data_IF_111852951086
#
_entry.id   IF_111852951086
#
_cell.length_a   1.000
_cell.length_b   1.000
_cell.length_c   1.000
_cell.angle_alpha   90.00
_cell.angle_beta   90.00
_cell.angle_gamma   90.00
#
_symmetry.space_group_name_H-M   'P 1'
#
loop_
_entity.id
_entity.type
_entity.pdbx_description
1 polymer ?
#
# COMPACT_ATOMS: atom_id res chain seq x y z
N UNK A 1 22.51 73.07 -15.22
CA UNK A 1 23.39 73.45 -14.56
C UNK A 1 23.90 72.45 -13.83
N UNK A 2 24.98 72.56 -13.94
CA UNK A 2 26.25 71.69 -12.79
C UNK A 2 25.96 72.46 -11.98
N UNK A 3 26.59 72.24 -9.78
CA UNK A 3 27.79 71.42 -10.03
C UNK A 3 27.69 70.67 -8.80
N UNK A 4 28.85 69.44 -8.25
CA UNK A 4 30.00 69.01 -8.33
C UNK A 4 30.36 69.77 -7.22
N UNK A 5 31.68 69.10 -6.76
CA UNK A 5 32.16 68.80 -5.41
C UNK A 5 32.05 68.21 -4.17
N UNK A 6 32.61 67.60 -3.66
CA UNK A 6 33.96 66.50 -3.63
C UNK A 6 34.04 66.73 -2.10
N UNK A 7 34.42 65.18 -1.97
CA UNK A 7 35.57 65.10 -0.97
C UNK A 7 35.34 65.10 0.77
N UNK A 8 35.84 64.33 1.75
CA UNK A 8 36.71 63.51 2.11
C UNK A 8 36.53 62.91 3.18
N UNK A 9 36.34 61.22 3.46
CA UNK A 9 37.21 60.63 4.61
C UNK A 9 37.44 61.21 5.74
N UNK A 10 37.32 60.09 6.71
CA UNK A 10 38.38 59.56 7.63
C UNK A 10 37.25 58.65 8.55
N UNK A 11 37.77 57.32 8.85
CA UNK A 11 39.06 56.69 8.69
C UNK A 11 39.22 55.23 9.83
N UNK A 12 39.42 53.84 8.98
CA UNK A 12 40.20 53.08 9.87
C UNK A 12 39.55 51.89 10.11
N UNK A 13 39.55 50.59 10.45
CA UNK A 13 40.89 50.07 10.03
C UNK A 13 40.45 48.18 9.46
N UNK A 14 41.22 47.63 8.87
CA UNK A 14 41.36 46.42 8.20
C UNK A 14 41.50 45.24 8.57
N UNK A 15 42.09 44.15 8.30
CA UNK A 15 41.73 43.29 7.08
C UNK A 15 41.31 41.63 7.36
N UNK A 16 41.00 41.09 6.23
CA UNK A 16 41.41 39.61 5.63
C UNK A 16 41.44 39.18 4.59
N UNK A 17 42.35 38.94 4.03
CA UNK A 17 42.90 38.50 2.96
C UNK A 17 42.78 36.97 2.63
N UNK A 18 42.36 36.13 1.43
CA UNK A 18 43.06 34.65 0.95
C UNK A 18 42.14 34.39 0.26
N UNK A 19 42.05 34.35 -1.15
CA UNK A 19 42.46 33.84 -2.63
C UNK A 19 41.94 32.23 -2.94
N UNK A 20 41.20 32.11 -3.80
CA UNK A 20 41.34 31.09 -4.86
C UNK A 20 41.15 29.65 -4.72
N UNK A 21 40.43 28.44 -5.65
CA UNK A 21 40.25 28.29 -7.08
C UNK A 21 39.23 27.55 -7.29
N UNK A 22 38.74 27.98 -8.31
CA UNK A 22 38.10 26.85 -9.16
C UNK A 22 38.13 26.15 -10.35
N UNK A 23 37.71 25.20 -10.47
CA UNK A 23 37.88 24.27 -11.49
C UNK A 23 36.28 23.86 -12.03
N UNK A 24 36.06 24.04 -13.23
CA UNK A 24 34.73 23.70 -13.73
C UNK A 24 34.96 21.77 -14.07
N UNK A 25 33.86 21.08 -14.25
CA UNK A 25 34.23 19.84 -15.12
C UNK A 25 32.84 19.15 -15.14
N UNK A 26 31.71 19.27 -16.55
CA UNK A 26 30.33 18.92 -16.79
C UNK A 26 30.38 17.71 -16.22
N UNK A 27 29.11 17.41 -15.81
CA UNK A 27 28.75 16.21 -15.64
C UNK A 27 27.20 16.16 -16.27
N UNK A 28 27.00 15.01 -17.22
CA UNK A 28 25.92 14.35 -17.76
C UNK A 28 24.82 14.04 -17.01
N UNK A 29 23.58 14.46 -17.08
CA UNK A 29 22.29 13.96 -16.77
C UNK A 29 22.52 11.99 -16.01
N UNK A 30 22.77 11.83 -15.33
CA UNK A 30 22.24 10.64 -14.80
C UNK A 30 20.64 10.42 -14.11
N UNK A 31 19.65 10.04 -14.56
CA UNK A 31 18.67 9.66 -13.95
C UNK A 31 19.12 8.48 -12.16
N UNK A 32 19.34 8.78 -11.13
CA UNK A 32 18.79 8.27 -10.30
C UNK A 32 17.52 8.62 -9.81
N UNK A 33 16.69 8.13 -10.28
CA UNK A 33 15.25 8.25 -9.35
C UNK A 33 14.93 7.26 -8.50
N UNK A 34 15.50 6.92 -7.42
CA UNK A 34 15.74 5.13 -6.24
C UNK A 34 14.09 5.91 -5.82
N UNK A 35 13.12 5.51 -6.12
CA UNK A 35 11.70 5.90 -5.65
C UNK A 35 11.51 4.09 -4.88
N UNK A 36 12.27 4.30 -3.58
CA UNK A 36 11.45 3.48 -3.05
C UNK A 36 10.40 3.66 -2.26
N UNK A 37 9.12 2.45 -3.01
CA UNK A 37 8.09 2.75 -2.94
C UNK A 37 8.33 1.89 -0.95
N UNK A 38 7.84 2.97 -0.42
CA UNK A 38 7.37 2.68 0.94
C UNK A 38 6.68 1.62 1.22
N UNK A 39 6.74 0.42 2.48
CA UNK A 39 6.08 -0.17 2.59
C UNK A 39 4.27 -0.09 3.01
N UNK A 40 3.48 -0.56 2.70
CA UNK A 40 2.10 -0.45 2.61
C UNK A 40 2.10 -0.50 4.37
N UNK A 41 1.64 0.51 5.50
CA UNK A 41 1.76 0.43 6.74
C UNK A 41 0.32 -0.12 6.66
N UNK A 42 -0.09 -1.09 7.13
CA UNK A 42 -1.71 -0.72 7.33
C UNK A 42 -1.37 -1.14 9.46
N UNK A 43 -2.17 0.18 9.33
CA UNK A 43 -2.33 0.64 10.95
C UNK A 43 -3.75 0.87 11.22
N UNK A 44 -4.61 0.23 11.63
CA UNK A 44 -6.01 -0.41 11.65
C UNK A 44 -6.45 -1.37 12.27
N UNK A 45 -5.76 -2.03 13.32
CA UNK A 45 -6.28 -2.63 14.62
C UNK A 45 -6.08 -2.37 16.17
N UNK A 46 -7.43 -1.66 16.34
CA UNK A 46 -7.43 -1.06 17.38
C UNK A 46 -7.79 -2.09 18.54
N UNK A 47 -7.59 -2.11 20.10
CA UNK A 47 -7.86 -2.91 21.33
C UNK A 47 -8.54 -4.62 21.02
N UNK A 48 -7.71 -5.21 20.05
CA UNK A 48 -8.43 -6.76 19.74
C UNK A 48 -7.32 -7.76 20.43
N UNK A 49 -7.42 -8.27 20.50
CA UNK A 49 -6.19 -9.76 21.32
C UNK A 49 -5.44 -10.35 19.30
N UNK A 50 -4.32 -10.23 19.74
CA UNK A 50 -3.59 -10.73 18.69
C UNK A 50 -2.98 -11.90 18.25
N UNK A 51 -4.18 -12.82 19.08
CA UNK A 51 -3.50 -14.23 19.24
C UNK A 51 -4.75 -14.49 18.13
N UNK A 52 -5.90 -14.24 17.70
CA UNK A 52 -6.69 -14.58 17.80
C UNK A 52 -6.78 -14.64 15.63
N UNK A 53 -5.94 -13.70 15.62
CA UNK A 53 -5.78 -13.61 13.76
C UNK A 53 -4.27 -13.79 13.81
N UNK A 54 -3.51 -13.80 14.20
CA UNK A 54 -1.87 -14.50 13.68
C UNK A 54 -0.95 -13.38 13.10
N UNK A 55 -1.74 -11.91 13.21
CA UNK A 55 -0.95 -11.02 12.66
C UNK A 55 -0.12 -10.63 13.43
N UNK A 56 1.28 -10.95 13.99
CA UNK A 56 1.78 -9.88 14.77
C UNK A 56 3.16 -9.55 13.28
N UNK A 57 3.09 -8.24 13.30
CA UNK A 57 3.67 -7.30 12.49
C UNK A 57 4.84 -6.65 12.85
N UNK A 58 5.59 -7.46 13.95
CA UNK A 58 6.96 -7.42 14.34
C UNK A 58 8.44 -8.14 13.93
N UNK A 59 8.68 -8.31 12.59
CA UNK A 59 9.96 -9.00 12.57
C UNK A 59 10.53 -8.13 11.46
N UNK A 60 11.20 -7.40 12.08
CA UNK A 60 12.67 -6.57 11.12
C UNK A 60 13.52 -8.09 11.26
N UNK A 61 13.76 -8.28 10.34
CA UNK A 61 14.88 -9.01 10.05
C UNK A 61 16.02 -8.87 8.94
N UNK A 62 17.44 -7.80 9.02
CA UNK A 62 18.23 -7.42 7.90
C UNK A 62 19.04 -8.18 7.11
N UNK A 63 18.27 -9.25 6.73
CA UNK A 63 18.49 -10.62 5.84
C UNK A 63 17.31 -10.82 4.79
N UNK A 64 18.16 -10.51 3.96
CA UNK A 64 17.05 -11.05 2.28
C UNK A 64 16.78 -12.40 2.65
N UNK A 65 15.43 -12.98 3.09
CA UNK A 65 14.80 -14.15 2.96
C UNK A 65 14.57 -14.87 1.72
N UNK A 66 15.38 -13.78 0.55
CA UNK A 66 14.83 -14.57 -0.59
C UNK A 66 15.82 -16.29 -1.10
N UNK A 67 16.06 -17.22 -0.10
CA UNK A 67 16.82 -18.44 -0.07
C UNK A 67 16.65 -19.84 0.72
N UNK A 68 14.84 -19.59 1.05
CA UNK A 68 15.21 -20.56 2.29
C UNK A 68 13.56 -21.18 2.40
N UNK A 69 13.07 -21.98 1.25
CA UNK A 69 12.37 -22.92 1.81
C UNK A 69 11.79 -23.30 0.22
N UNK A 70 12.79 -24.26 0.16
CA UNK A 70 12.35 -25.91 -0.93
C UNK A 70 12.80 -25.08 -2.36
N UNK A 71 14.10 -25.70 -2.80
CA UNK A 71 14.37 -26.13 -3.29
C UNK A 71 15.98 -27.04 -3.48
N UNK A 72 16.80 -27.93 -3.78
CA UNK A 72 17.86 -28.32 -3.67
C UNK A 72 18.50 -27.93 -4.97
N UNK A 73 19.65 -27.12 -5.39
CA UNK A 73 19.86 -26.29 -6.40
C UNK A 73 20.54 -27.22 -6.76
N UNK A 74 19.40 -27.52 -8.22
CA UNK A 74 20.28 -28.35 -9.48
C UNK A 74 20.75 -27.57 -10.22
N UNK A 75 22.03 -28.53 -10.62
CA UNK A 75 23.40 -27.35 -11.04
C UNK A 75 23.54 -26.90 -12.43
N UNK A 76 22.09 -27.34 -13.12
CA UNK A 76 22.11 -26.56 -14.53
C UNK A 76 21.29 -25.77 -15.45
N UNK A 77 20.47 -25.21 -14.33
CA UNK A 77 19.43 -23.66 -14.41
C UNK A 77 20.31 -22.30 -14.30
N UNK A 78 19.98 -21.63 -15.17
CA UNK A 78 20.74 -20.40 -15.24
C UNK A 78 19.94 -19.31 -14.12
N UNK A 79 21.01 -18.53 -13.02
CA UNK A 79 20.31 -17.83 -12.33
C UNK A 79 19.08 -17.16 -12.78
N UNK A 80 18.60 -16.33 -13.66
CA UNK A 80 17.43 -16.21 -14.83
C UNK A 80 16.68 -16.97 -14.68
N UNK A 81 16.55 -18.24 -14.97
CA UNK A 81 15.81 -19.30 -14.68
C UNK A 81 15.14 -19.26 -13.76
N UNK A 82 16.15 -19.90 -12.81
CA UNK A 82 15.35 -19.45 -10.88
C UNK A 82 14.84 -19.07 -10.77
N UNK A 83 14.75 -17.54 -11.47
CA UNK A 83 14.02 -16.21 -11.17
C UNK A 83 12.77 -16.34 -11.59
N UNK A 84 12.44 -16.91 -13.25
CA UNK A 84 11.93 -17.26 -13.95
C UNK A 84 10.57 -18.49 -13.52
N UNK A 85 11.50 -19.33 -13.33
CA UNK A 85 10.62 -20.49 -12.36
C UNK A 85 9.85 -20.20 -11.05
N UNK A 86 10.35 -19.61 -10.26
CA UNK A 86 9.64 -19.02 -9.23
C UNK A 86 8.60 -18.19 -9.06
N UNK A 87 8.73 -17.29 -10.38
CA UNK A 87 7.43 -16.26 -10.56
C UNK A 87 6.46 -17.33 -11.47
N UNK A 88 6.51 -18.34 -11.92
CA UNK A 88 5.74 -19.54 -12.58
C UNK A 88 5.09 -20.33 -11.32
N UNK A 89 6.15 -20.87 -10.42
CA UNK A 89 5.29 -21.52 -9.36
C UNK A 89 4.75 -21.08 -8.11
N UNK A 90 5.08 -19.62 -7.36
CA UNK A 90 4.50 -18.91 -6.60
C UNK A 90 3.55 -18.41 -7.86
N UNK A 91 3.35 -18.01 -8.47
CA UNK A 91 2.04 -17.37 -8.72
C UNK A 91 1.30 -18.91 -8.96
N UNK A 92 1.21 -20.02 -9.44
CA UNK A 92 0.59 -21.29 -9.33
C UNK A 92 0.08 -21.60 -7.89
N UNK A 93 0.60 -21.33 -7.00
CA UNK A 93 0.53 -21.43 -5.49
C UNK A 93 -0.08 -20.43 -5.42
N UNK A 94 -0.47 -19.51 -5.49
CA UNK A 94 -1.01 -17.96 -5.09
C UNK A 94 -2.69 -18.24 -5.89
N UNK A 95 -2.82 -18.88 -7.08
CA UNK A 95 -3.80 -19.10 -8.03
C UNK A 95 -4.36 -20.37 -7.00
N UNK A 96 -3.94 -21.37 -6.66
CA UNK A 96 -4.55 -22.24 -6.18
C UNK A 96 -4.90 -22.03 -4.70
N UNK A 97 -4.00 -21.01 -3.61
CA UNK A 97 -4.59 -20.64 -2.87
C UNK A 97 -5.97 -19.48 -2.59
N UNK A 98 -6.21 -19.11 -4.03
CA UNK A 98 -7.13 -18.15 -4.23
C UNK A 98 -8.25 -18.84 -4.30
N UNK A 99 -8.33 -19.78 -5.01
CA UNK A 99 -9.28 -20.69 -5.89
C UNK A 99 -9.90 -21.51 -4.70
N UNK A 100 -9.06 -22.16 -3.51
CA UNK A 100 -9.51 -22.72 -2.31
C UNK A 100 -9.98 -21.64 -1.22
N UNK A 101 -9.97 -20.39 -1.62
CA UNK A 101 -10.34 -19.88 -0.78
C UNK A 101 -11.97 -19.32 -1.03
N UNK A 102 -12.12 -19.43 -2.67
CA UNK A 102 -13.58 -19.18 -3.21
C UNK A 102 -14.44 -20.91 -2.88
N UNK A 103 -13.32 -22.01 -3.23
CA UNK A 103 -14.07 -23.00 -3.72
C UNK A 103 -14.58 -23.79 -2.03
N UNK A 104 -13.81 -23.46 -1.29
CA UNK A 104 -13.78 -24.24 0.16
C UNK A 104 -14.14 -23.52 1.39
N UNK A 105 -14.20 -22.10 1.08
CA UNK A 105 -14.80 -20.94 2.29
C UNK A 105 -15.71 -20.04 1.33
N UNK A 106 -15.77 -19.21 0.31
CA UNK A 106 -16.99 -18.39 -0.14
C UNK A 106 -18.28 -19.27 -0.82
N UNK A 107 -17.85 -20.67 -1.46
CA UNK A 107 -19.44 -20.97 -1.91
C UNK A 107 -20.01 -21.81 -0.95
N UNK A 108 -19.31 -22.80 0.18
CA UNK A 108 -20.08 -23.41 1.31
C UNK A 108 -20.15 -22.37 2.44
N UNK A 109 -20.19 -21.16 2.32
CA UNK A 109 -21.14 -19.96 3.26
C UNK A 109 -22.18 -19.74 2.53
N UNK A 110 -21.55 -19.19 1.21
CA UNK A 110 -23.05 -19.02 0.21
C UNK A 110 -23.93 -20.18 -0.11
N UNK A 111 -23.86 -21.47 0.53
CA UNK A 111 -24.72 -22.33 0.28
C UNK A 111 -25.55 -22.78 1.33
N UNK A 112 -24.93 -22.24 2.72
CA UNK A 112 -25.44 -23.09 3.93
C UNK A 112 -26.38 -21.77 4.41
N UNK A 113 -27.82 -22.51 4.54
CA UNK A 113 -28.94 -22.11 4.73
C UNK A 113 -28.83 -21.47 6.48
N UNK A 114 -28.14 -22.35 7.11
CA UNK A 114 -27.55 -22.82 8.86
C UNK A 114 -26.63 -21.45 9.17
N UNK A 115 -25.81 -21.40 8.44
CA UNK A 115 -25.11 -20.81 8.82
C UNK A 115 -25.36 -19.41 9.03
N UNK A 116 -24.98 -18.36 10.91
CA UNK A 116 -26.05 -17.42 11.14
C UNK A 116 -25.05 -16.07 10.37
N UNK A 117 -24.62 -16.04 8.99
CA UNK A 117 -23.65 -14.82 8.12
C UNK A 117 -25.14 -14.46 7.21
N UNK A 118 -24.84 -12.99 7.07
CA UNK A 118 -25.73 -12.54 6.41
C UNK A 118 -24.79 -11.93 5.10
N UNK A 119 -25.48 -12.20 3.95
CA UNK A 119 -25.14 -11.75 2.73
C UNK A 119 -24.26 -10.74 2.89
N UNK A 120 -24.96 -9.44 3.23
CA UNK A 120 -23.75 -8.30 3.07
C UNK A 120 -22.32 -8.56 4.28
N UNK A 121 -21.99 -9.24 5.15
CA UNK A 121 -21.25 -9.95 5.77
C UNK A 121 -20.35 -10.54 5.25
N UNK A 122 -20.80 -11.49 3.86
CA UNK A 122 -19.98 -12.06 3.26
C UNK A 122 -19.38 -11.38 2.25
N UNK A 123 -20.13 -10.43 1.50
CA UNK A 123 -19.45 -9.44 0.57
C UNK A 123 -18.29 -8.47 1.11
N UNK A 124 -18.79 -8.34 2.61
CA UNK A 124 -17.98 -7.30 3.39
C UNK A 124 -16.55 -8.20 3.74
N UNK A 125 -16.65 -9.76 4.23
CA UNK A 125 -15.37 -10.57 4.52
C UNK A 125 -14.77 -10.93 2.96
N UNK A 126 -15.07 -11.17 2.13
CA UNK A 126 -14.54 -11.64 0.73
C UNK A 126 -14.45 -10.50 -0.45
N UNK A 127 -14.98 -9.62 -0.28
CA UNK A 127 -14.65 -8.26 -1.21
C UNK A 127 -14.78 -8.68 -2.61
N UNK A 128 -13.96 -8.60 -3.44
CA UNK A 128 -14.15 -9.13 -4.61
C UNK A 128 -12.85 -10.12 -5.08
N UNK A 129 -13.04 -11.18 -4.35
CA UNK A 129 -11.66 -11.88 -4.09
C UNK A 129 -12.06 -12.95 -5.93
N UNK A 130 -13.20 -13.14 -6.07
CA UNK A 130 -13.58 -14.12 -7.19
C UNK A 130 -13.26 -13.18 -8.21
N UNK A 131 -12.98 -12.17 -8.27
CA UNK A 131 -12.90 -11.50 -9.65
C UNK A 131 -11.48 -10.92 -9.44
N UNK A 132 -10.21 -11.26 -8.51
CA UNK A 132 -8.55 -11.47 -8.42
C UNK A 132 -8.49 -12.90 -8.37
N UNK A 133 -9.22 -13.64 -8.30
CA UNK A 133 -9.52 -15.56 -8.32
C UNK A 133 -9.11 -15.31 -10.33
N UNK A 134 -10.18 -15.17 -10.96
CA UNK A 134 -10.47 -15.25 -12.02
C UNK A 134 -9.16 -14.71 -12.72
N UNK A 135 -9.22 -13.28 -12.79
CA UNK A 135 -7.70 -12.74 -13.70
C UNK A 135 -6.39 -13.18 -13.17
N UNK A 136 -6.15 -13.46 -12.12
CA UNK A 136 -4.75 -14.32 -11.48
C UNK A 136 -4.62 -15.47 -12.37
N UNK A 137 -5.89 -16.52 -12.39
CA UNK A 137 -5.95 -17.66 -13.49
C UNK A 137 -5.61 -17.53 -15.13
N UNK A 138 -6.47 -16.02 -15.58
CA UNK A 138 -5.88 -16.34 -16.67
C UNK A 138 -4.32 -15.35 -16.71
N UNK A 139 -4.42 -14.43 -15.95
CA UNK A 139 -2.33 -14.15 -15.89
C UNK A 139 -1.79 -15.58 -15.56
N UNK A 140 -1.99 -16.45 -15.08
CA UNK A 140 -1.12 -17.64 -14.68
C UNK A 140 -1.23 -18.32 -16.17
N UNK A 141 -2.62 -18.38 -16.94
CA UNK A 141 -2.33 -18.90 -18.05
C UNK A 141 -1.87 -18.68 -18.97
N UNK A 142 -1.55 -17.52 -19.26
CA UNK A 142 -1.09 -16.59 -20.11
C UNK A 142 0.51 -16.76 -19.76
N UNK A 143 1.04 -16.91 -18.80
CA UNK A 143 2.77 -17.10 -18.19
C UNK A 143 3.30 -18.09 -18.46
N UNK A 144 2.06 -19.48 -18.29
CA UNK A 144 2.48 -20.71 -18.43
C UNK A 144 2.67 -20.77 -20.21
N UNK A 145 2.49 -20.06 -20.90
CA UNK A 145 2.40 -19.98 -22.68
C UNK A 145 3.45 -19.07 -22.55
N UNK A 146 4.00 -18.67 -21.88
CA UNK A 146 5.17 -17.67 -22.33
C UNK A 146 6.72 -19.01 -22.20
N UNK A 147 6.40 -20.23 -21.93
CA UNK A 147 7.68 -21.45 -22.32
C UNK A 147 8.68 -20.91 -21.17
N UNK A 148 8.62 -19.89 -19.62
CA UNK A 148 9.91 -19.57 -19.24
C UNK A 148 10.54 -18.62 -19.91
N UNK A 149 10.21 -17.79 -20.96
CA UNK A 149 11.13 -16.65 -21.69
C UNK A 149 10.67 -15.49 -20.50
N UNK A 150 11.83 -15.31 -20.62
CA UNK A 150 11.85 -13.76 -19.42
C UNK A 150 10.77 -12.25 -20.46
N UNK A 151 11.06 -12.13 -21.34
CA UNK A 151 10.36 -10.60 -22.44
C UNK A 151 8.85 -11.23 -22.34
N UNK A 152 8.84 -12.37 -22.56
CA UNK A 152 7.00 -13.21 -22.98
C UNK A 152 6.94 -12.83 -21.56
N UNK A 153 7.31 -13.41 -20.39
CA UNK A 153 6.50 -12.43 -18.90
C UNK A 153 6.66 -11.76 -18.59
N UNK A 154 7.35 -10.93 -19.02
CA UNK A 154 7.54 -9.20 -18.64
C UNK A 154 6.18 -8.30 -20.05
N UNK A 155 6.25 -8.80 -21.08
CA UNK A 155 4.87 -8.41 -21.68
C UNK A 155 3.88 -9.07 -21.38
N UNK A 156 3.75 -10.14 -20.76
CA UNK A 156 2.04 -10.51 -19.95
C UNK A 156 1.81 -9.44 -18.98
N UNK A 157 2.99 -9.01 -18.49
CA UNK A 157 2.32 -7.57 -16.99
C UNK A 157 2.01 -6.29 -17.49
N UNK A 158 2.98 -5.91 -18.71
CA UNK A 158 2.78 -4.72 -19.41
C UNK A 158 1.18 -4.54 -19.84
N UNK A 159 0.86 -5.84 -20.68
CA UNK A 159 -0.56 -6.21 -21.48
C UNK A 159 -1.84 -6.33 -20.45
N UNK A 160 -1.28 -6.80 -19.17
CA UNK A 160 -2.64 -6.80 -18.12
C UNK A 160 -2.33 -5.64 -16.88
N UNK A 161 -1.54 -4.58 -17.19
CA UNK A 161 -1.25 -3.43 -16.19
C UNK A 161 -2.32 -3.06 -15.79
N UNK A 162 -3.41 -2.74 -16.37
CA UNK A 162 -4.57 -1.59 -16.21
C UNK A 162 -5.35 -2.42 -15.43
N UNK A 163 -5.52 -3.92 -15.56
CA UNK A 163 -6.75 -4.62 -15.18
C UNK A 163 -6.46 -5.08 -13.46
N UNK A 164 -4.87 -4.90 -13.57
CA UNK A 164 -4.52 -5.15 -11.78
C UNK A 164 -5.51 -4.14 -10.89
N UNK A 165 -6.11 -2.69 -11.55
CA UNK A 165 -7.09 -1.93 -10.90
C UNK A 165 -8.03 -2.85 -9.52
N UNK A 166 -8.04 -3.90 -10.32
CA UNK A 166 -8.81 -4.51 -9.26
C UNK A 166 -8.74 -4.81 -7.65
N UNK A 167 -7.23 -5.12 -7.61
CA UNK A 167 -6.72 -4.89 -6.60
C UNK A 167 -6.56 -3.86 -5.08
N UNK A 168 -7.14 -2.67 -5.97
CA UNK A 168 -7.09 -1.04 -5.17
C UNK A 168 -8.70 -1.54 -4.57
N UNK A 169 -9.76 -2.16 -4.86
CA UNK A 169 -11.26 -2.50 -4.34
C UNK A 169 -10.31 -3.39 -2.95
N UNK A 170 -9.87 -4.42 -3.36
CA UNK A 170 -9.47 -5.63 -2.48
C UNK A 170 -8.97 -5.13 -1.48
N UNK A 171 -7.63 -4.17 -1.32
CA UNK A 171 -7.04 -3.80 -0.84
C UNK A 171 -7.36 -2.30 0.41
N UNK A 172 -8.39 -1.51 -0.29
CA UNK A 172 -9.18 -0.90 0.25
C UNK A 172 -10.32 -1.25 0.92
N UNK A 173 -10.58 -2.57 0.75
CA UNK A 173 -11.99 -3.26 1.95
C UNK A 173 -11.14 -4.43 2.50
N UNK A 174 -10.19 -4.69 2.83
CA UNK A 174 -8.94 -5.46 3.44
C UNK A 174 -9.64 -5.34 4.81
N UNK A 175 -9.25 -3.68 5.34
CA UNK A 175 -9.42 -3.86 7.09
C UNK A 175 -10.77 -4.77 7.24
N UNK A 176 -12.56 -3.68 6.26
CA UNK A 176 -13.16 -4.56 6.78
C UNK A 176 -13.45 -6.13 6.97
N UNK A 177 -12.71 -6.67 5.88
CA UNK A 177 -12.59 -8.20 5.71
C UNK A 177 -11.76 -8.68 7.27
N UNK A 178 -11.35 -8.14 7.75
CA UNK A 178 -10.43 -8.72 9.70
C UNK A 178 -11.93 -8.27 10.11
N UNK A 179 -11.95 -7.31 10.42
CA UNK A 179 -13.46 -6.59 11.12
C UNK A 179 -14.19 -7.40 10.84
N UNK A 180 -14.74 -8.07 9.51
CA UNK A 180 -15.91 -8.90 9.89
C UNK A 180 -15.79 -10.29 10.21
N UNK A 181 -14.23 -10.96 9.82
CA UNK A 181 -13.84 -12.08 10.24
C UNK A 181 -13.75 -12.27 12.00
N UNK A 182 -13.18 -11.14 12.46
CA UNK A 182 -12.98 -11.08 13.69
C UNK A 182 -14.90 -11.05 14.45
N UNK A 183 -15.51 -10.73 14.05
CA UNK A 183 -16.62 -10.60 14.54
C UNK A 183 -17.63 -11.71 13.94
N UNK A 184 -17.45 -12.49 13.25
CA UNK A 184 -17.75 -13.61 13.00
C UNK A 184 -17.38 -14.95 13.84
N UNK A 185 -15.77 -14.78 14.11
CA UNK A 185 -14.98 -15.59 15.09
C UNK A 185 -15.69 -15.33 16.57
N UNK A 186 -16.42 -14.38 16.56
CA UNK A 186 -16.84 -14.48 17.80
C UNK A 186 -18.14 -15.39 18.20
N UNK A 187 -19.02 -15.32 16.95
CA UNK A 187 -20.35 -16.78 16.71
C UNK A 187 -19.83 -17.92 17.33
N UNK A 188 -19.64 -18.88 18.22
CA UNK A 188 -19.55 -19.62 18.63
C UNK A 188 -19.74 -20.80 16.92
N UNK A 189 -20.75 -21.43 16.48
CA UNK A 189 -20.83 -21.65 15.62
C UNK A 189 -20.43 -21.33 14.53
N UNK A 190 -20.15 -20.17 13.63
CA UNK A 190 -19.30 -19.45 12.77
C UNK A 190 -17.70 -20.46 12.95
N UNK A 191 -17.47 -19.36 14.11
CA UNK A 191 -15.70 -20.39 14.48
C UNK A 191 -15.94 -21.62 14.81
N UNK A 192 -16.57 -22.04 14.73
CA UNK A 192 -16.74 -24.20 15.05
C UNK A 192 -16.72 -24.22 13.24
N UNK A 193 -17.69 -23.37 12.19
CA UNK A 193 -17.26 -24.07 10.72
C UNK A 193 -16.32 -23.38 10.37
N UNK A 194 -15.56 -22.45 10.44
CA UNK A 194 -13.93 -21.74 10.01
C UNK A 194 -12.87 -23.37 10.64
N UNK A 195 -13.35 -23.38 11.78
CA UNK A 195 -12.18 -24.15 12.04
C UNK A 195 -12.27 -25.43 11.77
N UNK A 196 -13.59 -26.23 11.68
CA UNK A 196 -13.90 -27.66 11.13
C UNK A 196 -13.16 -27.57 10.11
N UNK A 197 -13.69 -26.63 8.95
CA UNK A 197 -13.34 -26.40 7.40
C UNK A 197 -11.98 -25.85 7.06
N UNK A 198 -11.29 -25.67 8.23
CA UNK A 198 -9.45 -25.51 8.09
C UNK A 198 -9.17 -26.83 8.38
N UNK A 199 -9.53 -27.39 9.20
CA UNK A 199 -9.05 -28.77 9.83
C UNK A 199 -9.05 -30.12 8.66
N UNK A 200 -10.40 -29.75 7.99
CA UNK A 200 -10.81 -30.98 6.62
C UNK A 200 -9.80 -30.58 5.54
N UNK A 201 -9.33 -29.44 5.32
CA UNK A 201 -8.82 -28.53 4.31
C UNK A 201 -7.24 -29.26 4.79
N UNK A 202 -6.36 -29.28 6.16
CA UNK A 202 -5.41 -29.98 6.36
C UNK A 202 -4.47 -28.46 6.32
N UNK A 203 -5.49 -27.58 6.25
CA UNK A 203 -4.52 -25.84 6.46
C UNK A 203 -3.88 -25.65 7.48
N UNK A 204 -2.62 -25.10 7.35
CA UNK A 204 -1.64 -24.99 8.72
C UNK A 204 -2.02 -23.26 8.92
N UNK A 205 -2.41 -22.79 8.20
CA UNK A 205 -2.93 -20.90 8.63
C UNK A 205 -4.85 -20.57 8.17
N UNK A 206 -5.22 -20.21 9.12
CA UNK A 206 -6.30 -19.43 9.22
C UNK A 206 -6.80 -18.91 8.38
N UNK A 207 -8.07 -18.82 8.20
CA UNK A 207 -8.56 -18.24 6.78
C UNK A 207 -7.76 -16.78 6.56
N UNK A 208 -8.06 -15.61 7.78
CA UNK A 208 -7.66 -14.82 7.53
C UNK A 208 -6.31 -14.55 7.25
N UNK A 209 -5.44 -15.44 7.21
CA UNK A 209 -3.91 -15.45 6.64
C UNK A 209 -3.83 -15.91 5.41
N UNK A 210 -4.87 -16.13 4.92
CA UNK A 210 -5.01 -16.66 3.27
C UNK A 210 -5.70 -15.28 2.50
N UNK A 211 -6.74 -14.57 3.49
CA UNK A 211 -6.99 -12.97 2.77
C UNK A 211 -6.11 -12.14 2.77
N UNK A 212 -4.91 -12.26 3.58
CA UNK A 212 -3.93 -11.04 3.00
C UNK A 212 -3.32 -11.49 1.93
N UNK A 213 -3.10 -12.77 1.54
CA UNK A 213 -2.05 -12.84 0.30
C UNK A 213 -2.86 -12.04 -0.54
N UNK A 214 -3.88 -11.84 -1.31
CA UNK A 214 -3.44 -10.56 -2.31
C UNK A 214 -2.89 -9.40 -1.85
N UNK A 215 -2.89 -8.56 -1.19
CA UNK A 215 -2.58 -7.53 -0.74
C UNK A 215 -1.02 -7.70 -0.78
N UNK A 216 -0.36 -9.01 -0.23
CA UNK A 216 0.96 -9.39 -0.70
C UNK A 216 1.57 -9.18 -1.96
N UNK A 217 0.82 -10.22 -2.72
CA UNK A 217 1.37 -10.33 -3.80
C UNK A 217 1.33 -9.65 -4.66
N UNK A 218 0.73 -8.38 -4.67
CA UNK A 218 0.27 -7.18 -5.55
C UNK A 218 1.68 -6.73 -5.22
N UNK A 219 2.05 -6.13 -3.94
CA UNK A 219 3.50 -6.10 -3.89
C UNK A 219 5.22 -6.55 -4.04
N UNK A 220 4.85 -7.87 -4.66
CA UNK A 220 5.79 -8.54 -4.84
C UNK A 220 6.26 -8.85 -6.92
N UNK A 221 4.94 -8.40 -7.77
CA UNK A 221 5.32 -8.48 -9.20
C UNK A 221 6.49 -7.33 -9.19
N UNK A 222 6.91 -6.31 -9.22
CA UNK A 222 7.34 -5.28 -9.30
C UNK A 222 8.95 -5.66 -9.01
N UNK A 223 9.00 -6.70 -7.75
CA UNK A 223 10.15 -7.10 -7.32
C UNK A 223 10.65 -7.78 -7.95
N UNK A 224 9.88 -8.65 -8.24
CA UNK A 224 10.20 -10.34 -9.32
C UNK A 224 10.67 -9.73 -10.81
N UNK A 225 9.95 -8.79 -11.53
CA UNK A 225 10.70 -8.19 -12.31
C UNK A 225 11.85 -7.57 -12.68
N UNK A 226 12.24 -6.64 -11.27
CA UNK A 226 13.60 -5.91 -11.09
C UNK A 226 14.78 -7.60 -10.93
N UNK A 227 14.09 -8.45 -10.33
CA UNK A 227 15.18 -9.62 -10.50
C UNK A 227 15.65 -10.21 -11.56
N UNK A 228 14.25 -10.39 -12.35
CA UNK A 228 14.69 -10.68 -13.85
C UNK A 228 15.77 -9.98 -14.67
N UNK A 229 15.70 -8.01 -14.49
CA UNK A 229 16.03 -7.59 -15.22
C UNK A 229 17.28 -6.91 -14.39
N UNK A 230 18.03 -7.94 -12.85
CA UNK A 230 19.68 -7.76 -12.73
C UNK A 230 20.44 -8.68 -13.49
N UNK A 231 19.88 -10.13 -13.74
CA UNK A 231 20.10 -11.17 -14.50
C UNK A 231 20.08 -11.28 -16.34
N UNK A 232 19.18 -10.51 -16.97
CA UNK A 232 18.63 -10.54 -18.38
C UNK A 232 19.99 -10.07 -19.24
N UNK A 233 20.50 -8.68 -18.86
CA UNK A 233 21.18 -8.58 -19.29
C UNK A 233 20.47 -6.94 -19.77
N UNK A 234 21.21 -5.39 -19.79
CA UNK A 234 20.59 -4.30 -20.82
C UNK A 234 21.10 -4.31 -22.03
N UNK A 235 21.82 -5.13 -22.68
CA UNK A 235 22.32 -5.40 -24.40
C UNK A 235 21.41 -6.64 -25.08
N UNK A 236 20.64 -7.12 -23.73
CA UNK A 236 20.06 -7.97 -24.76
C UNK A 236 18.59 -7.62 -25.36
N UNK A 237 18.28 -8.35 -26.17
CA UNK A 237 16.66 -7.98 -27.15
C UNK A 237 15.99 -8.30 -26.32
N UNK A 238 14.95 -7.05 -25.71
CA UNK A 238 13.86 -6.71 -25.29
C UNK A 238 14.04 -6.66 -23.89
N UNK A 239 14.83 -6.38 -23.26
CA UNK A 239 15.14 -5.74 -21.93
C UNK A 239 14.13 -4.51 -21.95
N UNK A 240 14.12 -3.20 -22.86
CA UNK A 240 13.03 -2.24 -22.74
C UNK A 240 11.53 -2.85 -22.15
N UNK A 241 11.37 -3.93 -22.52
CA UNK A 241 9.89 -4.24 -21.98
C UNK A 241 9.92 -4.92 -21.08
N UNK A 242 11.20 -5.45 -20.10
CA UNK A 242 11.13 -5.75 -19.04
C UNK A 242 11.09 -4.34 -18.39
N UNK A 243 11.91 -3.51 -18.56
CA UNK A 243 12.02 -2.03 -17.57
C UNK A 243 10.71 -1.51 -17.46
N UNK A 244 10.03 -1.71 -19.08
CA UNK A 244 8.23 -0.99 -18.87
C UNK A 244 7.26 -1.98 -18.11
N UNK A 245 7.41 -3.10 -17.85
CA UNK A 245 6.55 -4.06 -17.16
C UNK A 245 7.17 -3.72 -15.15
N UNK A 246 8.37 -3.77 -15.54
CA UNK A 246 8.92 -3.04 -13.90
C UNK A 246 7.88 -1.60 -13.44
N UNK A 247 8.00 -0.29 -14.41
CA UNK A 247 7.33 0.83 -13.95
C UNK A 247 5.68 0.58 -13.63
N UNK A 248 5.59 -0.48 -14.61
CA UNK A 248 4.07 -0.47 -15.00
C UNK A 248 3.47 -0.88 -13.58
N UNK A 249 4.32 -2.21 -13.23
CA UNK A 249 3.76 -3.17 -11.73
C UNK A 249 4.58 -1.89 -10.67
N UNK A 250 5.05 -1.11 -10.74
CA UNK A 250 5.53 -0.12 -9.45
C UNK A 250 4.34 0.98 -10.02
N UNK A 251 3.89 1.38 -10.50
CA UNK A 251 2.88 2.46 -10.76
C UNK A 251 1.69 1.74 -9.99
N UNK A 252 1.38 0.43 -10.57
CA UNK A 252 0.12 -0.11 -9.94
C UNK A 252 0.35 -0.32 -8.14
N UNK A 253 1.40 -0.40 -7.56
CA UNK A 253 1.95 -0.77 -6.28
C UNK A 253 1.44 0.47 -5.93
N UNK A 254 2.34 1.64 -5.85
CA UNK A 254 1.61 3.38 -5.77
C UNK A 254 0.55 3.68 -6.22
N UNK A 255 -0.23 3.23 -6.76
CA UNK A 255 -1.55 3.50 -7.21
C UNK A 255 -2.29 2.84 -5.95
N UNK A 256 -2.56 2.11 -5.62
CA UNK A 256 -3.51 1.08 -5.10
C UNK A 256 -2.91 1.87 -3.26
N UNK A 257 -1.85 2.00 -3.13
CA UNK A 257 -1.10 2.62 -1.82
C UNK A 257 -1.64 3.80 -1.33
N UNK A 258 -1.89 4.56 -2.80
CA UNK A 258 -2.13 6.06 -2.98
C UNK A 258 -4.00 6.00 -2.54
N UNK A 259 -4.37 5.49 -3.38
CA UNK A 259 -5.88 4.67 -3.07
C UNK A 259 -6.07 4.34 -1.42
N UNK A 260 -5.79 3.36 -0.65
CA UNK A 260 -5.85 3.17 0.39
C UNK A 260 -5.49 3.77 1.26
N UNK A 261 -4.12 5.15 1.00
CA UNK A 261 -4.81 5.94 1.86
C UNK A 261 -5.66 6.94 2.10
N UNK A 262 -5.58 7.57 1.04
CA UNK A 262 -7.34 8.32 0.64
C UNK A 262 -8.81 8.02 1.00
N UNK A 263 -8.86 6.55 0.78
CA UNK A 263 -9.80 5.81 1.19
C UNK A 263 -9.89 5.76 3.59
N UNK A 264 -8.96 5.74 3.89
CA UNK A 264 -9.04 5.85 5.17
C UNK A 264 -8.50 7.38 5.89
N UNK A 265 -8.57 8.67 4.80
CA UNK A 265 -8.62 9.91 4.96
C UNK A 265 -9.82 9.65 4.47
N UNK A 266 -10.55 9.60 3.98
CA UNK A 266 -12.17 9.94 3.84
C UNK A 266 -12.97 9.11 4.48
N UNK A 267 -12.79 8.13 5.24
CA UNK A 267 -13.29 7.71 6.33
C UNK A 267 -13.43 8.19 7.44
N UNK A 268 -11.79 8.42 8.03
CA UNK A 268 -11.50 9.21 9.17
C UNK A 268 -12.44 11.05 8.87
N UNK A 269 -12.56 11.55 7.72
CA UNK A 269 -12.96 12.79 7.52
C UNK A 269 -14.46 12.53 7.85
N UNK A 270 -15.68 11.59 7.42
CA UNK A 270 -16.39 11.07 8.11
C UNK A 270 -17.16 10.83 9.60
N UNK A 271 -15.48 10.57 10.32
CA UNK A 271 -15.89 10.14 11.62
C UNK A 271 -15.33 11.53 11.99
N UNK A 272 -14.90 12.03 11.76
CA UNK A 272 -14.70 13.81 12.29
C UNK A 272 -15.90 14.76 12.34
N UNK A 273 -16.85 14.56 10.88
CA UNK A 273 -17.82 15.12 10.86
C UNK A 273 -19.08 14.82 11.56
N UNK A 274 -19.02 13.07 12.05
CA UNK A 274 -19.96 12.65 12.92
C UNK A 274 -19.73 13.14 14.21
N UNK A 275 -18.48 13.40 14.82
CA UNK A 275 -18.20 13.96 15.91
C UNK A 275 -18.28 14.82 16.20
N UNK A 276 -18.70 16.08 15.08
CA UNK A 276 -17.89 17.48 15.31
C UNK A 276 -19.35 18.43 15.79
N UNK A 277 -19.43 18.70 17.13
CA UNK A 277 -20.33 19.66 17.28
C UNK A 277 -20.26 21.24 16.83
N UNK A 278 -21.18 21.95 17.07
CA UNK A 278 -21.55 23.46 16.53
C UNK A 278 -21.10 23.72 15.21
N UNK A 279 -20.77 22.75 14.11
CA UNK A 279 -20.62 23.19 12.91
C UNK A 279 -21.92 22.98 12.00
N UNK A 280 -21.97 24.54 11.57
CA UNK A 280 -23.37 24.77 10.91
C UNK A 280 -22.56 24.78 9.23
N UNK A 281 -21.82 24.96 9.15
CA UNK A 281 -20.74 25.08 7.10
C UNK A 281 -21.26 23.97 6.74
N UNK A 282 -20.88 23.78 5.43
CA UNK A 282 -20.66 22.81 4.45
C UNK A 282 -20.20 21.40 4.94
N UNK A 283 -20.49 20.11 3.87
CA UNK A 283 -19.56 19.02 4.57
C UNK A 283 -18.20 19.40 4.65
N UNK A 284 -17.78 18.13 4.95
CA UNK A 284 -16.15 18.69 5.93
C UNK A 284 -15.73 17.59 4.05
N UNK A 285 -16.05 17.40 3.50
CA UNK A 285 -15.85 16.60 2.26
C UNK A 285 -15.64 17.59 1.24
N UNK A 286 -16.35 18.65 1.43
CA UNK A 286 -16.41 19.98 0.29
C UNK A 286 -15.08 20.72 0.29
N UNK A 287 -14.66 20.66 1.19
CA UNK A 287 -13.20 21.66 1.69
C UNK A 287 -11.70 20.79 1.22
N UNK A 288 -11.97 19.20 0.70
CA UNK A 288 -10.93 18.31 -0.08
C UNK A 288 -10.88 17.43 1.12
N UNK A 289 -9.62 16.59 0.73
CA UNK A 289 -8.86 15.40 1.50
C UNK A 289 -8.18 16.08 2.51
N UNK A 290 -8.07 15.10 3.68
CA UNK A 290 -7.72 15.59 5.12
C UNK A 290 -6.57 15.37 4.64
N UNK A 291 -5.65 16.42 5.15
CA UNK A 291 -4.03 16.03 4.79
C UNK A 291 -3.00 15.71 5.90
N UNK A 292 -3.52 16.38 7.46
CA UNK A 292 -3.22 16.08 8.45
C UNK A 292 -4.10 16.87 9.88
N UNK A 293 -4.22 15.86 11.08
CA UNK A 293 -4.70 16.04 12.06
C UNK A 293 -3.64 16.22 13.16
N UNK A 294 -3.45 16.95 14.08
CA UNK A 294 -2.76 17.18 15.28
C UNK A 294 -3.53 17.93 16.44
N UNK A 295 -3.01 17.36 17.42
CA UNK A 295 -3.25 18.68 18.78
C UNK A 295 -2.17 19.01 19.74
N UNK A 296 -2.78 20.48 19.17
CA UNK A 296 -1.29 21.64 20.01
C UNK A 296 -2.15 22.70 21.05
N UNK A 297 -1.04 22.84 22.01
CA UNK A 297 -0.90 23.48 23.11
C UNK A 297 -1.12 25.35 22.62
N UNK A 298 -2.44 25.29 23.00
CA UNK A 298 -2.48 27.00 22.67
C UNK A 298 -1.49 27.92 23.14
N UNK A 299 -0.47 29.14 22.92
CA UNK A 299 0.20 30.44 23.43
C UNK A 299 -0.86 30.46 24.44
N UNK A 300 -0.41 31.01 25.22
CA UNK A 300 -0.91 32.40 26.66
C UNK A 300 -2.21 31.14 26.81
N UNK A 301 -2.99 30.14 26.73
CA UNK A 301 -3.44 29.55 27.13
C UNK A 301 -3.71 27.81 27.75
N UNK A 302 -4.38 27.21 28.88
CA UNK A 302 -4.20 26.41 29.25
C UNK A 302 -4.88 25.17 28.45
N UNK A 303 -5.37 25.62 27.28
CA UNK A 303 -6.14 24.58 26.79
C UNK A 303 -5.28 24.27 25.32
N UNK A 304 -5.68 22.87 25.34
CA UNK A 304 -5.35 22.50 23.52
C UNK A 304 -6.30 22.66 22.62
N UNK A 305 -5.80 22.47 20.91
CA UNK A 305 -6.82 22.48 19.80
C UNK A 305 -6.45 21.59 19.19
N UNK A 306 -7.25 20.76 18.49
CA UNK A 306 -7.16 19.91 18.15
C UNK A 306 -7.71 20.46 16.30
N UNK A 307 -6.71 20.06 15.82
CA UNK A 307 -6.34 21.06 14.39
C UNK A 307 -6.80 19.90 13.02
N UNK A 308 -7.46 20.09 12.08
CA UNK A 308 -7.65 19.28 10.80
C UNK A 308 -7.38 20.24 9.79
N UNK A 309 -6.12 19.42 9.00
CA UNK A 309 -6.00 20.40 7.91
C UNK A 309 -6.54 19.60 6.89
N UNK A 310 -7.37 20.10 6.12
CA UNK A 310 -7.94 19.77 4.46
C UNK A 310 -7.23 20.52 3.49
N UNK A 311 -7.29 20.33 2.26
CA UNK A 311 -6.69 21.07 0.87
C UNK A 311 -6.93 22.47 1.12
N UNK A 312 -8.32 22.87 1.68
CA UNK A 312 -8.56 24.25 1.53
C UNK A 312 -9.01 25.09 2.77
N UNK A 313 -8.81 24.35 3.83
CA UNK A 313 -9.41 24.90 5.20
C UNK A 313 -8.68 24.05 6.41
N UNK A 314 -8.15 25.12 7.37
CA UNK A 314 -7.50 24.30 8.59
C UNK A 314 -8.85 24.65 9.54
N UNK A 315 -9.48 23.30 10.15
CA UNK A 315 -10.58 23.30 10.76
C UNK A 315 -9.95 23.33 12.37
N UNK A 316 -10.47 24.12 13.44
CA UNK A 316 -9.80 24.31 14.58
C UNK A 316 -10.79 24.44 16.03
N UNK A 317 -10.83 23.09 16.50
CA UNK A 317 -11.67 22.94 17.19
C UNK A 317 -10.99 22.36 18.88
N UNK A 318 -11.84 21.80 19.97
CA UNK A 318 -11.47 22.01 21.18
C UNK A 318 -12.22 20.07 21.49
N UNK A 319 -11.26 19.19 21.62
CA UNK A 319 -11.46 18.07 22.07
C UNK A 319 -12.61 18.19 23.81
N UNK A 320 -13.33 17.64 23.83
CA UNK A 320 -14.52 16.60 25.12
C UNK A 320 -14.95 16.00 24.69
N UNK A 321 -14.66 14.98 25.52
CA UNK A 321 -14.26 13.66 25.42
C UNK A 321 -14.23 12.89 24.14
N UNK A 322 -15.17 12.14 23.54
CA UNK A 322 -14.70 11.39 22.25
C UNK A 322 -15.28 12.68 21.17
N UNK A 323 -15.33 13.98 21.44
CA UNK A 323 -16.47 14.67 20.43
C UNK A 323 -15.52 15.65 20.17
N UNK A 324 -15.62 16.74 18.82
CA UNK A 324 -14.71 17.74 18.69
C UNK A 324 -15.84 19.35 18.73
N UNK A 325 -16.00 20.02 19.64
CA UNK A 325 -16.36 21.11 19.63
C UNK A 325 -15.69 22.23 19.06
N UNK A 326 -16.47 22.75 17.42
CA UNK A 326 -15.56 23.74 16.59
C UNK A 326 -15.15 25.14 17.36
N UNK A 327 -14.39 25.77 16.97
CA UNK A 327 -14.11 26.84 17.61
C UNK A 327 -14.05 28.06 16.34
N UNK A 328 -13.26 27.55 15.26
CA UNK A 328 -12.75 28.41 13.88
C UNK A 328 -12.25 27.91 12.91
N UNK A 329 -12.52 28.21 12.00
CA UNK A 329 -11.48 27.53 10.22
C UNK A 329 -11.08 28.68 10.08
N UNK A 330 -9.54 28.14 8.91
CA UNK A 330 -9.19 29.12 8.31
C UNK A 330 -9.35 28.43 7.06
N UNK A 331 -10.05 29.45 6.38
CA UNK A 331 -10.32 28.88 4.80
C UNK A 331 -8.79 29.55 3.89
N UNK A 332 -7.68 28.00 3.06
CA UNK A 332 -7.05 29.21 2.22
C UNK A 332 -7.80 29.31 1.12
N UNK A 333 -7.64 30.99 0.74
CA UNK A 333 -8.13 31.44 -0.44
C UNK A 333 -7.33 30.69 -1.45
N UNK A 334 -8.04 30.77 -2.78
CA UNK A 334 -7.09 30.42 -3.77
C UNK A 334 -6.83 31.78 -4.46
#
# INVERSE_FOLDING_TARGET
GTPDLHLSRLSSERPASGVSSVSSSESSLELEGNVVASPLVISGAGDTDPELLGADWSTSDPKSPFASLTMAPNPQLSYLDRVVMEILETERMYVRDLHSIVQDYLVPIIDSRELPIKPEQVCSLFGNIEHIYEFNSELLQCLDLCASDPVAIARCFVDKSEYFEIYTQYCTNYPNSVAVLTDCLKNKSLARFFRDRQASLKRSLPLGSYLLKPVQRILKYHLLLQEIAKHFGADQEGYDVVLEAIESMTGVAWYINDMKRKHEHAVRLQEIQSLLINWKGADLATFGELVLEGTFPVHRAKNERTLFLFDRMLLITKKRGEHYVYKHHISVRQ
#
